data_IF_630889577938
#
_entry.id   IF_630889577938
#
_cell.length_a   1.000
_cell.length_b   1.000
_cell.length_c   1.000
_cell.angle_alpha   90.00
_cell.angle_beta   90.00
_cell.angle_gamma   90.00
#
_symmetry.space_group_name_H-M   'P 1'
#
loop_
_entity.id
_entity.type
_entity.pdbx_description
1 polymer ?
#
# COMPACT_ATOMS: atom_id res chain seq x y z
N UNK A 1 25.12 -10.14 -21.13
CA UNK A 1 24.17 -10.14 -22.18
C UNK A 1 23.65 -11.67 -21.93
N UNK A 2 22.76 -11.67 -22.38
CA UNK A 2 21.88 -13.71 -21.94
C UNK A 2 21.45 -13.61 -23.48
N UNK A 3 21.19 -14.72 -23.77
CA UNK A 3 21.17 -15.21 -25.32
C UNK A 3 20.37 -16.68 -25.10
N UNK A 4 18.91 -16.98 -25.63
CA UNK A 4 18.57 -18.30 -25.12
C UNK A 4 17.55 -18.51 -26.38
N UNK A 5 18.32 -19.72 -27.41
CA UNK A 5 17.70 -20.12 -28.51
C UNK A 5 16.84 -21.58 -27.86
N UNK A 6 15.49 -21.84 -27.42
CA UNK A 6 14.89 -22.88 -27.83
C UNK A 6 14.67 -23.68 -28.77
N UNK A 7 14.68 -25.01 -28.81
CA UNK A 7 14.64 -26.15 -29.76
C UNK A 7 13.55 -26.04 -30.13
N UNK A 8 12.69 -26.46 -30.98
CA UNK A 8 11.13 -26.60 -30.99
C UNK A 8 10.41 -27.87 -30.05
N UNK A 9 11.18 -29.11 -30.06
CA UNK A 9 10.81 -30.17 -29.53
C UNK A 9 10.94 -29.81 -27.79
N UNK A 10 11.48 -28.49 -27.28
CA UNK A 10 11.20 -28.18 -25.88
C UNK A 10 9.93 -27.49 -26.23
N UNK A 11 8.84 -27.22 -26.90
CA UNK A 11 8.30 -26.13 -26.84
C UNK A 11 6.79 -26.62 -25.67
N UNK A 12 6.61 -25.79 -24.56
CA UNK A 12 5.99 -26.05 -23.18
C UNK A 12 6.71 -25.90 -21.94
N UNK A 13 7.99 -25.67 -22.40
CA UNK A 13 8.66 -25.07 -20.76
C UNK A 13 8.69 -23.44 -20.91
N UNK A 14 8.50 -23.49 -19.63
CA UNK A 14 8.30 -21.95 -19.49
C UNK A 14 9.70 -21.63 -18.78
N UNK A 15 10.07 -20.15 -19.34
CA UNK A 15 11.49 -19.40 -18.61
C UNK A 15 11.15 -18.06 -18.05
N UNK A 16 12.21 -17.52 -17.75
CA UNK A 16 12.12 -16.84 -16.27
C UNK A 16 13.43 -16.39 -16.51
N UNK A 17 13.82 -15.44 -17.23
CA UNK A 17 14.86 -14.53 -17.37
C UNK A 17 15.10 -13.30 -16.82
N UNK A 18 15.52 -13.20 -15.36
CA UNK A 18 16.20 -11.86 -14.81
C UNK A 18 17.40 -11.40 -14.95
N UNK A 19 17.36 -10.04 -14.89
CA UNK A 19 19.05 -9.49 -14.80
C UNK A 19 20.08 -9.91 -14.04
N UNK A 20 18.95 -10.28 -12.62
CA UNK A 20 19.50 -10.47 -11.07
C UNK A 20 18.86 -11.56 -11.16
N UNK A 21 17.26 -11.77 -11.21
CA UNK A 21 16.73 -13.54 -10.46
C UNK A 21 16.22 -14.05 -11.45
N UNK A 22 16.22 -14.91 -11.94
CA UNK A 22 15.20 -15.47 -12.98
C UNK A 22 13.84 -15.91 -12.45
N UNK A 23 14.01 -16.64 -11.15
CA UNK A 23 13.01 -16.53 -10.56
C UNK A 23 12.55 -16.27 -8.82
N UNK A 24 12.04 -15.59 -8.50
CA UNK A 24 11.55 -15.40 -6.95
C UNK A 24 10.61 -16.28 -6.37
N UNK A 25 11.26 -16.71 -5.23
CA UNK A 25 9.88 -17.15 -4.09
C UNK A 25 9.31 -15.67 -3.39
N UNK A 26 8.35 -16.32 -2.65
CA UNK A 26 7.65 -15.71 -1.29
C UNK A 26 8.17 -15.31 -0.45
N UNK A 27 8.55 -13.78 -0.18
CA UNK A 27 9.29 -14.35 1.80
C UNK A 27 10.98 -13.66 0.82
N UNK A 28 11.42 -13.45 -0.20
CA UNK A 28 12.51 -13.15 -1.06
C UNK A 28 13.05 -11.87 -0.61
N UNK A 29 14.03 -11.73 -0.34
CA UNK A 29 14.82 -10.43 0.78
C UNK A 29 15.67 -9.82 -0.46
N UNK A 30 16.29 -8.77 -1.33
CA UNK A 30 17.02 -8.07 -1.90
C UNK A 30 17.24 -6.71 -1.45
N UNK A 31 17.54 -5.82 -1.70
CA UNK A 31 18.42 -4.96 -1.35
C UNK A 31 19.64 -4.42 -2.05
N UNK A 32 19.73 -2.96 -2.13
CA UNK A 32 21.22 -2.46 -2.46
C UNK A 32 21.91 -2.87 -3.90
N UNK A 33 21.16 -3.17 -4.78
CA UNK A 33 21.73 -3.31 -6.27
C UNK A 33 21.73 -3.09 -7.09
N UNK A 34 22.59 -2.24 -7.79
CA UNK A 34 22.72 -1.38 -9.10
C UNK A 34 23.21 -2.35 -10.37
N UNK A 35 22.25 -2.69 -11.34
CA UNK A 35 22.66 -3.16 -12.63
C UNK A 35 22.62 -2.15 -13.82
N UNK A 36 23.45 -2.54 -14.51
CA UNK A 36 23.88 -1.33 -15.82
C UNK A 36 24.00 -2.03 -17.02
N UNK A 37 23.63 -1.64 -18.53
CA UNK A 37 23.79 -1.93 -19.59
C UNK A 37 23.34 -3.77 -19.39
N UNK A 38 21.82 -3.34 -19.16
CA UNK A 38 21.16 -5.15 -18.92
C UNK A 38 21.17 -5.45 -20.56
N UNK A 39 21.34 -6.47 -20.98
CA UNK A 39 20.43 -7.05 -22.23
C UNK A 39 19.72 -8.61 -22.57
N UNK A 40 18.61 -8.41 -22.57
CA UNK A 40 18.05 -10.06 -22.47
C UNK A 40 17.16 -10.27 -23.35
N UNK A 41 17.77 -11.29 -24.20
CA UNK A 41 17.15 -11.59 -25.35
C UNK A 41 16.79 -13.21 -25.41
N UNK A 42 14.94 -13.36 -25.65
CA UNK A 42 14.94 -14.60 -26.19
C UNK A 42 13.84 -14.57 -26.94
N UNK A 43 14.94 -15.79 -27.30
CA UNK A 43 13.92 -16.33 -29.27
C UNK A 43 13.08 -17.39 -29.16
N UNK A 44 11.89 -17.08 -28.82
CA UNK A 44 10.91 -18.30 -28.94
C UNK A 44 10.00 -18.55 -30.26
N UNK A 45 10.07 -19.75 -30.59
CA UNK A 45 9.58 -20.35 -31.67
C UNK A 45 8.07 -19.96 -31.44
N UNK A 46 7.74 -19.45 -33.13
CA UNK A 46 6.52 -18.80 -33.40
C UNK A 46 5.49 -19.80 -33.49
N UNK A 47 5.54 -20.83 -32.78
CA UNK A 47 4.60 -22.64 -33.16
C UNK A 47 3.89 -22.56 -32.29
N UNK A 48 4.17 -22.08 -30.91
CA UNK A 48 3.67 -22.66 -29.40
C UNK A 48 3.32 -21.46 -28.33
N UNK A 49 2.22 -21.22 -28.00
CA UNK A 49 1.48 -20.49 -27.03
C UNK A 49 2.01 -21.28 -25.63
N UNK A 50 2.59 -22.09 -26.07
CA UNK A 50 3.09 -22.53 -24.22
C UNK A 50 5.03 -22.38 -24.02
N UNK A 51 5.46 -21.70 -25.07
CA UNK A 51 6.85 -21.00 -24.51
C UNK A 51 6.58 -19.72 -24.45
N UNK A 52 6.34 -19.84 -23.00
CA UNK A 52 5.76 -18.16 -22.36
C UNK A 52 7.52 -17.48 -21.81
N UNK A 53 8.25 -16.61 -22.42
CA UNK A 53 9.42 -16.18 -22.22
C UNK A 53 8.75 -14.88 -20.76
N UNK A 54 9.15 -14.90 -19.65
CA UNK A 54 8.97 -14.08 -18.88
C UNK A 54 10.45 -13.14 -18.72
N UNK A 55 10.02 -12.10 -19.06
CA UNK A 55 11.75 -11.42 -18.74
C UNK A 55 11.65 -10.11 -18.25
N UNK A 56 12.26 -10.03 -16.91
CA UNK A 56 12.46 -8.68 -16.29
C UNK A 56 14.01 -8.68 -15.95
N UNK A 57 14.37 -7.06 -16.17
CA UNK A 57 15.35 -5.98 -15.79
C UNK A 57 16.61 -6.14 -14.98
N UNK A 58 15.34 -6.89 -13.68
CA UNK A 58 15.84 -7.52 -12.55
C UNK A 58 15.37 -8.74 -12.65
N UNK A 59 13.91 -9.01 -12.22
CA UNK A 59 13.53 -10.89 -12.07
C UNK A 59 12.63 -10.98 -13.07
N UNK A 60 13.03 -12.35 -13.83
CA UNK A 60 12.16 -12.96 -14.56
C UNK A 60 10.98 -13.36 -14.09
N UNK A 61 10.36 -13.87 -12.97
CA UNK A 61 8.72 -14.21 -12.57
C UNK A 61 9.59 -14.22 -10.79
N UNK A 62 8.16 -13.55 -10.43
CA UNK A 62 8.04 -13.01 -8.71
C UNK A 62 6.52 -13.98 -8.87
N UNK A 63 7.09 -15.23 -7.94
CA UNK A 63 6.29 -16.71 -8.20
C UNK A 63 4.82 -16.26 -7.46
N UNK A 64 3.72 -17.39 -7.36
CA UNK A 64 2.43 -17.03 -7.10
C UNK A 64 2.81 -17.35 -5.32
N UNK A 65 1.98 -16.29 -4.20
CA UNK A 65 2.23 -16.51 -3.38
C UNK A 65 2.20 -15.17 -2.07
N UNK A 66 0.95 -15.37 -1.38
CA UNK A 66 0.54 -14.28 -0.43
C UNK A 66 0.52 -14.40 0.83
N UNK A 67 1.74 -15.71 1.14
CA UNK A 67 1.76 -15.95 2.44
C UNK A 67 2.75 -14.93 3.33
N UNK A 68 3.98 -14.71 2.35
CA UNK A 68 4.90 -13.95 2.94
C UNK A 68 5.24 -12.91 2.24
N UNK A 69 5.34 -11.90 2.54
CA UNK A 69 6.10 -10.76 1.30
C UNK A 69 7.47 -10.31 1.59
N UNK A 70 7.56 -10.62 0.49
CA UNK A 70 8.61 -10.16 -0.16
C UNK A 70 9.19 -8.22 -0.08
N UNK A 71 10.38 -8.48 0.23
CA UNK A 71 11.21 -7.10 0.33
C UNK A 71 12.07 -7.22 -1.32
N UNK A 72 12.13 -6.08 -1.66
CA UNK A 72 13.04 -5.20 -2.88
C UNK A 72 13.23 -3.99 -2.80
N UNK A 73 14.28 -3.67 -2.10
CA UNK A 73 15.01 -2.37 -1.94
C UNK A 73 15.83 -1.80 -2.55
N UNK A 74 16.14 -0.52 -2.58
CA UNK A 74 17.22 0.00 -3.40
C UNK A 74 17.82 -0.20 -4.49
N UNK A 75 16.84 -1.01 -5.22
CA UNK A 75 18.16 -1.78 -6.36
C UNK A 75 17.79 -0.61 -7.31
N UNK A 76 18.60 -0.23 -8.35
CA UNK A 76 18.70 0.47 -9.67
C UNK A 76 18.94 -0.11 -10.20
N UNK A 77 18.04 -0.32 -11.99
CA UNK A 77 18.37 -0.76 -13.26
C UNK A 77 18.39 0.25 -14.08
N UNK A 78 19.46 0.38 -14.78
CA UNK A 78 20.13 1.57 -16.00
C UNK A 78 20.68 0.33 -16.97
N UNK A 79 19.86 1.26 -18.37
CA UNK A 79 20.30 0.50 -19.71
C UNK A 79 19.39 -0.89 -20.06
N UNK A 80 18.21 -1.26 -19.42
CA UNK A 80 17.14 -2.33 -20.30
C UNK A 80 17.33 -2.21 -21.22
N UNK A 81 17.53 -3.36 -21.86
CA UNK A 81 17.14 -3.77 -23.25
C UNK A 81 16.41 -5.05 -22.93
N UNK A 82 15.15 -5.30 -23.39
CA UNK A 82 14.88 -6.70 -23.88
C UNK A 82 14.25 -7.04 -24.75
N UNK A 83 14.33 -8.03 -25.52
CA UNK A 83 14.10 -8.19 -26.70
C UNK A 83 13.37 -10.04 -26.53
N UNK A 84 12.10 -10.08 -26.78
CA UNK A 84 11.50 -11.75 -26.70
C UNK A 84 10.10 -11.53 -27.01
N UNK A 85 9.05 -12.58 -26.58
CA UNK A 85 7.91 -12.48 -26.57
C UNK A 85 7.28 -12.98 -25.21
N UNK A 86 6.52 -13.06 -24.50
CA UNK A 86 5.02 -13.06 -23.79
C UNK A 86 4.95 -12.18 -22.73
N UNK A 87 5.95 -11.79 -21.02
CA UNK A 87 5.75 -10.78 -20.38
C UNK A 87 7.20 -10.15 -20.56
N UNK A 88 7.51 -8.74 -20.79
CA UNK A 88 8.94 -8.07 -20.86
C UNK A 88 8.01 -6.58 -20.16
N UNK A 89 9.03 -6.83 -19.11
CA UNK A 89 9.22 -5.83 -17.73
C UNK A 89 10.45 -5.31 -17.54
N UNK A 90 10.71 -4.07 -17.09
CA UNK A 90 11.85 -3.51 -16.94
C UNK A 90 12.38 -3.70 -15.71
N UNK A 91 11.45 -4.01 -14.75
CA UNK A 91 11.73 -4.32 -13.19
C UNK A 91 11.41 -5.74 -13.01
N UNK A 92 10.36 -6.25 -13.78
CA UNK A 92 9.66 -8.20 -13.49
C UNK A 92 9.34 -8.27 -14.40
N UNK A 93 9.39 -8.98 -14.84
CA UNK A 93 8.71 -10.17 -16.18
C UNK A 93 7.23 -10.34 -15.99
N UNK A 94 7.23 -10.90 -14.57
CA UNK A 94 5.56 -11.07 -14.16
C UNK A 94 5.79 -11.12 -12.69
N UNK A 95 4.49 -11.00 -11.89
CA UNK A 95 4.59 -10.15 -10.92
C UNK A 95 3.64 -10.86 -10.30
N UNK A 96 3.66 -11.78 -8.96
CA UNK A 96 2.19 -12.34 -8.51
C UNK A 96 2.43 -12.93 -6.87
N UNK A 97 3.36 -11.77 -6.77
CA UNK A 97 3.27 -12.15 -5.00
C UNK A 97 3.15 -10.87 -4.17
N UNK A 98 2.94 -11.30 -2.85
CA UNK A 98 2.98 -10.18 -2.08
C UNK A 98 4.58 -9.55 -1.79
N UNK A 99 4.42 -8.16 -2.41
CA UNK A 99 6.09 -7.31 -2.60
C UNK A 99 5.43 -6.56 -2.04
N UNK A 100 6.88 -6.06 -1.29
CA UNK A 100 7.14 -4.21 -0.81
C UNK A 100 8.51 -3.91 -1.62
N UNK A 101 8.57 -3.13 -2.99
CA UNK A 101 9.34 -2.61 -3.88
C UNK A 101 9.58 -1.07 -3.72
N UNK A 102 10.65 -0.85 -2.43
CA UNK A 102 11.19 0.27 -2.01
C UNK A 102 12.05 0.98 -2.71
N UNK A 103 11.77 2.18 -2.69
CA UNK A 103 13.24 3.32 -3.78
C UNK A 103 13.95 2.55 -4.77
N UNK A 104 13.34 1.68 -5.72
CA UNK A 104 13.78 1.29 -6.84
C UNK A 104 13.80 1.48 -7.92
N UNK A 105 15.29 1.95 -8.67
CA UNK A 105 14.71 2.83 -10.63
C UNK A 105 15.00 1.84 -11.64
N UNK A 106 13.97 2.33 -12.12
CA UNK A 106 14.28 1.08 -13.68
C UNK A 106 14.74 2.52 -14.66
N UNK A 107 15.79 2.61 -15.40
CA UNK A 107 15.82 4.03 -16.18
C UNK A 107 16.28 3.55 -17.93
N UNK A 108 16.17 3.99 -18.91
CA UNK A 108 16.62 3.78 -20.38
C UNK A 108 16.01 2.45 -20.92
N UNK A 109 14.46 2.18 -20.53
CA UNK A 109 14.36 1.04 -20.91
C UNK A 109 13.90 0.65 -22.11
N UNK A 110 14.46 -0.52 -22.68
CA UNK A 110 14.14 -0.62 -24.67
C UNK A 110 13.75 -1.80 -23.83
N UNK A 111 12.27 -2.00 -24.92
CA UNK A 111 11.53 -3.39 -25.32
C UNK A 111 11.32 -3.67 -26.35
N UNK A 112 11.79 -4.29 -26.89
CA UNK A 112 11.15 -5.05 -28.61
C UNK A 112 10.68 -6.53 -28.45
N UNK A 113 9.53 -6.38 -28.75
CA UNK A 113 8.70 -7.55 -28.87
C UNK A 113 9.18 -8.49 -30.17
N UNK A 114 9.63 -9.51 -30.28
CA UNK A 114 9.89 -10.18 -31.12
C UNK A 114 9.04 -11.03 -31.49
N UNK A 115 8.52 -11.09 -33.38
CA UNK A 115 6.95 -12.04 -33.78
C UNK A 115 6.07 -11.28 -33.45
N UNK A 116 6.01 -9.90 -33.75
CA UNK A 116 4.60 -9.14 -33.64
C UNK A 116 3.38 -10.33 -34.13
N UNK A 117 2.47 -11.16 -33.68
CA UNK A 117 1.39 -11.16 -33.88
C UNK A 117 0.32 -9.85 -33.16
N UNK A 118 0.06 -8.79 -33.33
CA UNK A 118 -0.79 -8.08 -32.46
C UNK A 118 -2.14 -8.87 -32.32
N UNK A 119 -2.48 -8.75 -31.47
CA UNK A 119 -3.64 -9.03 -30.61
C UNK A 119 -4.76 -8.55 -31.49
N UNK A 120 -5.73 -9.12 -31.76
CA UNK A 120 -6.50 -8.65 -33.21
C UNK A 120 -6.65 -8.74 -34.74
N UNK A 121 -5.11 -8.72 -34.83
CA UNK A 121 -4.99 -8.69 -36.12
C UNK A 121 -5.11 -10.68 -37.07
N UNK A 122 -5.06 -11.62 -36.45
CA UNK A 122 -5.55 -12.98 -36.81
C UNK A 122 -6.49 -13.56 -35.65
N UNK A 123 -6.79 -14.65 -36.21
CA UNK A 123 -8.14 -15.61 -35.59
C UNK A 123 -7.17 -16.32 -34.12
N UNK A 124 -7.01 -15.60 -33.63
CA UNK A 124 -6.93 -16.06 -32.28
C UNK A 124 -8.42 -15.59 -31.32
N UNK A 125 -8.73 -16.83 -30.76
CA UNK A 125 -7.84 -17.84 -30.14
C UNK A 125 -7.47 -18.99 -31.15
N UNK A 126 -8.23 -18.96 -32.10
CA UNK A 126 -8.12 -20.19 -33.00
C UNK A 126 -7.03 -20.98 -33.67
N UNK A 127 -6.21 -19.53 -33.28
CA UNK A 127 -4.72 -20.19 -34.17
C UNK A 127 -3.63 -20.60 -33.27
N UNK A 128 -3.86 -20.50 -31.72
CA UNK A 128 -3.27 -19.84 -30.55
C UNK A 128 -2.51 -18.87 -30.73
N UNK A 129 -2.37 -18.02 -31.00
CA UNK A 129 -1.51 -16.63 -30.99
C UNK A 129 -1.15 -16.43 -29.44
N UNK A 130 -0.15 -15.14 -29.72
CA UNK A 130 0.75 -14.77 -28.59
C UNK A 130 -0.01 -13.59 -28.09
N UNK A 131 0.18 -13.47 -26.90
CA UNK A 131 -0.35 -12.63 -26.42
C UNK A 131 0.81 -11.94 -25.86
N UNK A 132 1.42 -10.47 -25.53
CA UNK A 132 2.48 -9.93 -25.39
C UNK A 132 2.55 -8.69 -24.36
N UNK A 133 2.55 -9.30 -23.18
CA UNK A 133 2.31 -7.97 -22.40
C UNK A 133 3.72 -7.12 -21.96
N UNK A 134 3.67 -5.66 -22.01
CA UNK A 134 5.18 -5.35 -21.58
C UNK A 134 5.09 -4.05 -20.59
N UNK A 135 5.95 -3.85 -20.04
CA UNK A 135 5.71 -2.33 -19.58
C UNK A 135 6.82 -2.17 -18.99
N UNK A 136 7.20 -0.87 -18.26
CA UNK A 136 8.78 -0.23 -18.41
C UNK A 136 9.04 -0.54 -16.65
N UNK A 137 7.68 -1.44 -15.67
CA UNK A 137 7.92 -1.60 -14.89
C UNK A 137 7.39 -3.23 -14.89
N UNK A 138 6.59 -3.93 -14.60
CA UNK A 138 6.26 -5.27 -15.06
C UNK A 138 5.55 -5.50 -16.28
N UNK A 139 5.80 -7.14 -16.76
CA UNK A 139 5.40 -7.04 -18.14
C UNK A 139 3.64 -7.52 -17.98
N UNK A 140 3.96 -8.56 -16.66
CA UNK A 140 2.54 -9.17 -16.41
C UNK A 140 1.96 -9.18 -15.18
N UNK A 141 1.29 -8.62 -14.36
CA UNK A 141 0.67 -8.76 -12.49
C UNK A 141 -0.75 -9.35 -12.81
N UNK A 142 -0.79 -10.26 -11.89
CA UNK A 142 -1.51 -11.22 -11.47
C UNK A 142 -2.76 -10.46 -10.57
N UNK A 143 -3.56 -9.85 -11.19
CA UNK A 143 -4.76 -9.24 -9.84
C UNK A 143 -5.12 -10.07 -8.83
N UNK A 144 -5.92 -9.72 -8.11
CA UNK A 144 -7.10 -10.19 -7.38
C UNK A 144 -6.41 -10.87 -5.87
N UNK A 145 -5.17 -11.20 -5.45
CA UNK A 145 -4.66 -11.98 -4.80
C UNK A 145 -3.69 -11.67 -4.27
N UNK A 146 -3.02 -10.35 -4.72
CA UNK A 146 -1.52 -9.91 -4.04
C UNK A 146 -1.68 -8.46 -3.94
N UNK A 147 -1.02 -8.37 -2.69
CA UNK A 147 -0.52 -7.00 -2.34
C UNK A 147 0.70 -6.42 -2.46
N UNK A 148 0.76 -5.18 -3.29
CA UNK A 148 1.95 -4.85 -3.97
C UNK A 148 1.82 -3.22 -3.72
N UNK A 149 3.64 -2.73 -2.45
CA UNK A 149 3.27 -1.55 -2.67
C UNK A 149 4.98 -1.41 -3.51
N UNK A 150 4.55 -0.22 -4.59
CA UNK A 150 6.19 0.53 -4.79
C UNK A 150 6.52 2.07 -4.61
N UNK A 151 7.48 2.12 -4.78
CA UNK A 151 8.35 3.57 -4.45
C UNK A 151 9.56 3.32 -5.38
N UNK A 152 9.83 4.65 -6.21
CA UNK A 152 10.76 4.93 -6.72
C UNK A 152 10.76 5.55 -7.77
N UNK A 153 11.31 5.10 -8.95
CA UNK A 153 11.67 6.23 -10.49
C UNK A 153 11.58 5.18 -11.46
N UNK A 154 10.90 5.50 -12.33
CA UNK A 154 10.79 5.03 -14.07
C UNK A 154 10.83 5.90 -14.95
N UNK A 155 12.40 5.81 -15.70
CA UNK A 155 12.40 6.20 -16.85
C UNK A 155 12.50 5.50 -18.35
N UNK A 156 11.61 5.95 -19.00
CA UNK A 156 10.96 4.95 -20.15
C UNK A 156 11.97 5.39 -21.60
N UNK A 157 11.92 4.88 -22.52
CA UNK A 157 12.74 5.14 -23.37
C UNK A 157 11.62 4.35 -24.61
N UNK A 158 11.99 3.30 -24.91
CA UNK A 158 11.24 2.79 -26.53
C UNK A 158 10.42 1.44 -25.89
N UNK A 159 9.11 1.43 -26.02
CA UNK A 159 8.41 -0.18 -26.18
C UNK A 159 7.30 -0.21 -27.11
N UNK A 160 7.55 -1.42 -27.98
CA UNK A 160 6.99 -2.02 -28.84
C UNK A 160 5.73 -1.55 -28.98
N UNK A 161 5.10 -1.79 -27.65
CA UNK A 161 3.42 -1.44 -27.27
C UNK A 161 3.71 -0.78 -26.28
N UNK A 162 3.88 0.54 -26.80
CA UNK A 162 3.25 2.02 -26.18
C UNK A 162 2.00 2.13 -25.63
N UNK A 163 1.46 1.38 -26.03
CA UNK A 163 -0.28 1.25 -25.67
C UNK A 163 -0.31 0.49 -23.84
N UNK A 164 0.85 0.19 -23.52
CA UNK A 164 1.09 -0.83 -22.40
C UNK A 164 2.15 -0.12 -21.26
N UNK A 165 2.23 1.49 -21.68
CA UNK A 165 2.96 2.01 -20.75
C UNK A 165 2.99 1.77 -19.50
N UNK A 166 1.94 1.63 -18.64
CA UNK A 166 1.64 2.23 -17.13
C UNK A 166 2.53 1.18 -16.65
N UNK A 167 1.78 1.03 -15.04
CA UNK A 167 2.93 0.09 -13.91
C UNK A 167 2.96 -1.45 -14.48
N UNK A 168 2.27 -1.56 -15.23
CA UNK A 168 1.87 -3.39 -16.10
C UNK A 168 1.22 -3.75 -16.71
N UNK A 169 0.96 -5.10 -16.88
CA UNK A 169 -0.19 -5.14 -17.91
C UNK A 169 -1.10 -6.25 -17.20
N UNK A 170 -1.91 -6.42 -17.61
CA UNK A 170 -3.25 -7.20 -16.99
C UNK A 170 -4.21 -8.26 -18.01
N UNK A 171 -4.07 -9.08 -18.05
CA UNK A 171 -5.46 -9.82 -18.26
C UNK A 171 -6.84 -9.33 -17.60
N UNK A 172 -7.83 -8.48 -18.62
CA UNK A 172 -9.37 -8.47 -17.84
C UNK A 172 -10.41 -9.64 -17.66
N UNK A 173 -10.08 -10.17 -19.32
CA UNK A 173 -11.02 -11.30 -19.49
C UNK A 173 -10.07 -12.35 -20.73
N UNK A 174 -10.82 -13.36 -21.18
CA UNK A 174 -10.42 -14.19 -22.49
C UNK A 174 -9.84 -13.89 -23.20
N UNK A 175 -8.44 -13.04 -22.75
CA UNK A 175 -7.12 -12.92 -23.61
C UNK A 175 -7.33 -10.70 -23.89
N UNK A 176 -7.97 -10.68 -23.42
CA UNK A 176 -7.75 -8.89 -23.71
C UNK A 176 -6.82 -8.59 -22.56
N UNK A 177 -5.85 -7.46 -22.91
CA UNK A 177 -4.63 -7.42 -22.30
C UNK A 177 -4.51 -5.64 -21.88
N UNK A 178 -4.97 -5.24 -20.60
CA UNK A 178 -5.28 -4.24 -20.87
C UNK A 178 -3.92 -3.56 -19.50
N UNK A 179 -3.55 -2.04 -19.83
CA UNK A 179 -2.37 -1.41 -19.25
C UNK A 179 -2.98 -1.37 -17.58
N UNK A 180 -1.92 -1.92 -16.84
CA UNK A 180 -1.84 -1.51 -15.56
C UNK A 180 -1.47 -0.59 -14.97
N UNK A 181 -2.58 0.38 -14.25
CA UNK A 181 -2.56 1.27 -13.10
C UNK A 181 -2.41 1.37 -11.52
N UNK A 182 -2.33 0.29 -10.91
CA UNK A 182 -2.03 0.12 -10.02
C UNK A 182 -3.52 0.03 -8.70
N UNK A 183 -4.74 -0.35 -9.38
CA UNK A 183 -5.87 -1.08 -8.67
C UNK A 183 -5.05 -1.47 -7.58
N UNK A 184 -4.71 -2.32 -7.64
CA UNK A 184 -4.35 -2.85 -6.29
C UNK A 184 -3.00 -3.18 -5.86
N UNK A 185 -1.79 -1.66 -6.09
CA UNK A 185 -0.80 -1.81 -5.70
C UNK A 185 -1.09 -0.06 -5.41
N UNK A 186 -0.52 -0.28 -4.07
CA UNK A 186 0.13 1.53 -3.51
C UNK A 186 1.31 1.66 -4.10
N UNK A 187 1.38 2.64 -5.20
CA UNK A 187 2.75 3.12 -5.65
C UNK A 187 2.54 4.41 -5.70
N UNK A 188 3.79 4.45 -4.91
CA UNK A 188 4.37 5.89 -5.29
C UNK A 188 5.66 6.17 -6.61
N UNK A 189 5.67 5.05 -7.70
CA UNK A 189 6.19 5.26 -8.29
C UNK A 189 6.05 6.54 -9.25
N UNK A 190 7.03 6.70 -10.40
CA UNK A 190 7.02 7.90 -11.33
C UNK A 190 7.27 7.38 -12.77
N UNK A 191 6.97 7.69 -13.72
CA UNK A 191 7.16 7.02 -14.90
C UNK A 191 7.19 8.43 -15.74
N UNK A 192 8.53 9.02 -15.98
CA UNK A 192 9.43 10.30 -16.43
C UNK A 192 8.91 11.63 -15.20
N UNK A 193 8.83 11.39 -14.09
CA UNK A 193 8.36 12.49 -13.45
C UNK A 193 6.51 12.62 -13.41
N UNK A 194 5.78 11.28 -13.20
CA UNK A 194 4.34 11.69 -13.25
C UNK A 194 3.97 10.17 -12.46
N UNK A 195 3.19 10.59 -11.24
CA UNK A 195 2.68 9.26 -10.73
C UNK A 195 2.34 8.07 -12.01
N UNK A 196 2.31 7.24 -11.08
CA UNK A 196 1.66 5.72 -11.62
C UNK A 196 0.84 5.54 -10.99
N UNK A 197 0.14 6.02 -9.65
CA UNK A 197 -0.71 5.37 -8.92
C UNK A 197 -2.12 6.33 -9.51
N UNK A 198 -2.91 5.21 -9.69
CA UNK A 198 -4.15 5.74 -9.73
C UNK A 198 -5.28 5.96 -7.92
N UNK A 199 -5.44 6.80 -8.01
CA UNK A 199 -5.92 7.54 -6.89
C UNK A 199 -7.70 7.49 -7.26
N UNK A 200 -8.75 6.45 -6.47
CA UNK A 200 -9.84 6.14 -6.09
C UNK A 200 -10.58 7.47 -5.49
N UNK A 201 -11.30 7.98 -6.29
CA UNK A 201 -11.76 8.92 -5.64
C UNK A 201 -13.22 8.45 -4.78
N UNK A 202 -13.98 8.72 -4.11
CA UNK A 202 -15.11 8.19 -3.42
C UNK A 202 -15.71 9.44 -2.61
N UNK A 203 -17.21 9.30 -2.87
CA UNK A 203 -18.19 10.10 -2.97
C UNK A 203 -19.35 9.47 -1.88
N UNK A 204 -19.46 8.21 -1.94
CA UNK A 204 -20.59 7.39 -1.10
C UNK A 204 -19.89 6.33 0.15
N UNK A 205 -20.41 6.51 1.46
CA UNK A 205 -20.17 5.10 2.38
C UNK A 205 -19.87 3.91 1.49
N UNK A 206 -20.84 3.68 1.01
CA UNK A 206 -20.62 2.29 0.17
C UNK A 206 -19.83 2.09 -0.83
N UNK A 207 -19.44 2.95 -1.47
CA UNK A 207 -18.26 2.94 -2.61
C UNK A 207 -16.33 2.96 -1.64
N UNK A 208 -16.48 3.42 -0.34
CA UNK A 208 -15.70 3.55 0.90
C UNK A 208 -15.20 1.95 1.32
N UNK A 209 -16.37 1.78 1.88
CA UNK A 209 -16.74 0.77 2.43
C UNK A 209 -16.39 -0.29 2.04
N UNK A 210 -16.80 -0.51 0.36
CA UNK A 210 -16.28 -1.93 -0.85
C UNK A 210 -14.77 -1.77 -0.84
N UNK A 211 -14.61 -0.60 -0.87
CA UNK A 211 -12.73 0.14 -1.52
C UNK A 211 -11.82 -0.44 -0.58
N UNK A 212 -11.85 0.02 0.74
CA UNK A 212 -11.09 -0.49 1.95
C UNK A 212 -10.84 -2.15 2.14
N UNK A 213 -12.56 -2.97 1.96
CA UNK A 213 -12.79 -4.24 2.39
C UNK A 213 -11.73 -4.79 1.19
N UNK A 214 -11.88 -4.27 -0.01
CA UNK A 214 -12.32 -5.54 -1.11
C UNK A 214 -10.38 -5.14 -1.73
N UNK A 215 -9.44 -3.81 -1.66
CA UNK A 215 -8.32 -3.62 -2.53
C UNK A 215 -7.42 -2.58 -2.05
N UNK A 216 -7.94 -1.80 -1.02
CA UNK A 216 -7.49 -0.55 -0.31
C UNK A 216 -7.16 0.22 -1.96
N UNK A 217 -5.31 0.30 -1.36
CA UNK A 217 -4.74 1.73 -2.72
C UNK A 217 -4.76 2.50 -1.99
N UNK A 218 -4.65 4.20 -3.43
CA UNK A 218 -5.09 5.40 -2.86
C UNK A 218 -6.46 5.95 -2.99
N UNK A 219 -7.19 6.06 -1.83
CA UNK A 219 -8.23 6.39 -2.04
C UNK A 219 -8.51 8.22 -1.42
N UNK A 220 -8.97 8.98 -2.24
CA UNK A 220 -9.71 10.43 -1.69
C UNK A 220 -10.96 10.32 -1.55
N UNK A 221 -10.97 10.71 -0.55
CA UNK A 221 -12.55 11.30 -0.39
C UNK A 221 -12.76 12.86 -0.24
N UNK A 222 -13.81 12.61 -1.76
CA UNK A 222 -14.46 14.20 -2.26
C UNK A 222 -15.77 14.59 -1.46
N UNK A 223 -16.56 13.87 -0.75
CA UNK A 223 -17.47 14.61 0.01
C UNK A 223 -17.42 13.91 1.27
N UNK A 224 -18.68 14.44 2.19
CA UNK A 224 -19.01 14.01 3.36
C UNK A 224 -19.64 12.49 3.37
N UNK A 225 -19.27 11.57 4.08
CA UNK A 225 -19.71 10.36 4.15
C UNK A 225 -20.06 9.86 5.37
N UNK A 226 -21.63 9.42 5.42
CA UNK A 226 -21.99 8.78 7.15
C UNK A 226 -22.03 7.63 7.17
N UNK A 227 -21.01 7.02 7.80
CA UNK A 227 -20.79 5.01 7.84
C UNK A 227 -21.80 5.22 9.18
N UNK A 228 -22.69 5.61 10.00
CA UNK A 228 -23.21 5.08 10.89
C UNK A 228 -24.39 3.85 11.07
N UNK A 229 -24.54 3.91 9.60
CA UNK A 229 -25.44 2.78 9.05
C UNK A 229 -25.04 2.15 8.88
N UNK A 230 -23.43 1.82 8.37
CA UNK A 230 -22.87 0.81 7.68
C UNK A 230 -22.16 -0.65 8.98
N UNK A 231 -22.25 -1.42 8.24
CA UNK A 231 -21.26 -2.48 9.37
C UNK A 231 -20.24 -2.12 9.61
N UNK A 232 -19.28 -2.45 10.53
CA UNK A 232 -18.23 -2.00 10.57
C UNK A 232 -16.95 -2.14 9.40
N UNK A 233 -16.24 -1.01 8.91
CA UNK A 233 -15.79 -1.05 7.89
C UNK A 233 -14.12 -1.71 8.56
N UNK A 234 -14.18 -2.38 7.40
CA UNK A 234 -12.75 -3.17 7.21
C UNK A 234 -11.39 -2.53 6.29
N UNK A 235 -10.39 -2.54 7.12
CA UNK A 235 -8.99 -2.33 6.14
C UNK A 235 -8.46 -3.03 6.07
N UNK A 236 -8.51 -4.03 5.27
CA UNK A 236 -7.86 -5.66 5.23
C UNK A 236 -6.79 -5.13 4.16
N UNK A 237 -6.47 -4.41 3.23
CA UNK A 237 -5.30 -4.23 2.49
C UNK A 237 -4.63 -2.71 2.41
N UNK A 238 -3.77 -2.54 2.20
CA UNK A 238 -2.64 -1.60 2.39
C UNK A 238 -3.61 -0.43 1.39
N UNK A 239 -3.46 0.97 2.79
CA UNK A 239 -4.35 1.97 2.21
C UNK A 239 -4.12 3.58 2.47
N UNK A 240 -3.72 3.74 1.57
CA UNK A 240 -3.43 5.49 2.28
C UNK A 240 -4.89 6.46 1.98
N UNK A 241 -5.73 6.76 2.66
CA UNK A 241 -7.00 7.67 2.87
C UNK A 241 -6.66 9.26 2.99
N UNK A 242 -7.05 9.74 1.48
CA UNK A 242 -6.94 11.29 1.90
C UNK A 242 -8.16 12.08 1.58
N UNK A 243 -8.27 12.58 3.29
CA UNK A 243 -8.98 13.57 3.37
C UNK A 243 -9.20 14.71 2.33
N UNK A 244 -10.00 15.24 1.82
CA UNK A 244 -10.12 16.62 1.20
C UNK A 244 -10.53 17.58 2.36
N UNK A 245 -10.07 18.86 2.12
CA UNK A 245 -9.85 19.83 3.13
C UNK A 245 -11.95 20.04 3.27
N UNK A 246 -12.01 20.50 4.36
CA UNK A 246 -13.47 20.37 4.83
C UNK A 246 -14.19 18.75 4.65
N UNK A 247 -13.60 17.86 4.29
CA UNK A 247 -14.47 16.56 4.05
C UNK A 247 -14.38 16.01 5.35
N UNK A 248 -15.63 15.51 5.53
CA UNK A 248 -15.69 14.51 6.77
C UNK A 248 -16.30 13.27 6.56
N UNK A 249 -16.01 11.92 7.38
CA UNK A 249 -16.13 10.66 7.58
C UNK A 249 -16.92 10.82 8.89
N UNK A 250 -17.96 10.54 8.83
CA UNK A 250 -19.02 10.39 10.15
C UNK A 250 -19.01 8.65 10.65
N UNK A 251 -18.55 8.53 11.64
CA UNK A 251 -18.82 6.78 11.83
C UNK A 251 -19.20 6.40 13.10
N UNK A 252 -19.87 5.56 13.69
CA UNK A 252 -20.45 4.93 14.81
C UNK A 252 -19.32 4.20 15.33
N UNK A 253 -20.24 3.57 16.50
CA UNK A 253 -19.57 2.56 17.52
C UNK A 253 -18.64 1.74 17.45
N UNK A 254 -18.96 1.69 15.59
CA UNK A 254 -17.79 0.05 15.01
C UNK A 254 -16.94 0.88 14.16
N UNK A 255 -16.90 1.96 13.49
CA UNK A 255 -15.38 2.10 13.48
C UNK A 255 -14.79 1.82 11.60
N UNK A 256 -13.72 2.46 11.78
CA UNK A 256 -12.71 1.86 10.86
C UNK A 256 -11.53 0.67 11.36
N UNK A 257 -11.95 -0.13 11.14
CA UNK A 257 -11.34 -1.36 12.05
C UNK A 257 -10.03 -1.93 10.95
N UNK A 258 -8.85 -1.47 11.56
CA UNK A 258 -7.92 -1.82 10.71
C UNK A 258 -7.01 -2.67 11.00
N UNK A 259 -6.70 -3.93 9.83
CA UNK A 259 -6.15 -4.60 9.83
C UNK A 259 -4.64 -5.04 8.92
N UNK A 260 -4.46 -3.68 8.26
CA UNK A 260 -3.20 -3.40 7.32
C UNK A 260 -2.73 -2.37 7.36
N UNK A 261 -1.97 -2.00 6.92
CA UNK A 261 -1.63 -0.68 6.93
C UNK A 261 -2.15 0.44 6.02
N UNK A 262 -2.40 1.23 7.32
CA UNK A 262 -3.50 2.33 7.09
C UNK A 262 -2.45 3.92 7.45
N UNK A 263 -2.94 4.62 5.62
CA UNK A 263 -2.32 5.84 6.34
C UNK A 263 -3.88 6.34 5.81
N UNK A 264 -4.11 7.48 7.30
CA UNK A 264 -5.08 8.24 7.36
C UNK A 264 -4.30 9.86 7.12
N UNK A 265 -4.66 10.96 5.82
CA UNK A 265 -3.55 11.83 5.46
C UNK A 265 -4.83 13.09 5.14
N UNK A 266 -3.97 14.60 4.97
CA UNK A 266 -4.92 15.75 4.80
C UNK A 266 -5.70 16.34 5.88
N UNK A 267 -6.13 17.87 5.16
CA UNK A 267 -6.61 18.50 6.47
C UNK A 267 -8.36 18.21 6.75
N UNK A 268 -8.94 16.81 6.31
CA UNK A 268 -10.00 16.76 6.59
C UNK A 268 -10.57 15.98 7.75
N UNK A 269 -11.83 15.32 8.04
CA UNK A 269 -11.79 14.90 9.32
C UNK A 269 -12.62 13.54 9.51
N UNK A 270 -12.18 12.70 10.43
CA UNK A 270 -13.27 11.39 10.88
C UNK A 270 -13.81 12.08 12.58
N UNK A 271 -15.05 11.82 12.10
CA UNK A 271 -15.98 12.05 13.56
C UNK A 271 -16.40 10.74 14.06
N UNK A 272 -17.24 10.63 14.82
CA UNK A 272 -17.79 9.64 15.39
C UNK A 272 -18.05 9.30 17.22
N UNK A 273 -18.89 8.84 17.76
CA UNK A 273 -19.56 8.33 19.01
C UNK A 273 -18.60 7.89 20.01
N UNK A 274 -17.88 7.28 19.70
CA UNK A 274 -17.19 5.91 20.50
C UNK A 274 -15.98 5.99 20.05
N UNK A 275 -15.06 4.64 19.70
CA UNK A 275 -13.89 4.60 19.26
C UNK A 275 -13.64 4.93 17.48
N UNK A 276 -13.23 5.73 16.93
CA UNK A 276 -13.00 6.08 15.58
C UNK A 276 -12.33 5.05 14.66
N UNK A 277 -11.22 4.77 15.25
CA UNK A 277 -9.81 4.18 14.02
C UNK A 277 -9.68 2.97 15.65
N UNK A 278 -9.49 1.30 14.81
CA UNK A 278 -8.63 0.21 15.69
C UNK A 278 -7.96 -0.27 14.88
N UNK A 279 -6.41 -0.35 15.52
CA UNK A 279 -5.29 -0.92 14.86
C UNK A 279 -5.37 -1.67 15.36
N UNK A 280 -5.23 -3.07 15.04
CA UNK A 280 -5.20 -4.18 15.53
C UNK A 280 -3.75 -4.98 15.65
N UNK A 281 -3.50 -6.00 16.16
CA UNK A 281 -2.13 -6.38 16.15
C UNK A 281 -1.51 -7.09 14.42
N UNK A 282 -0.21 -6.79 14.40
CA UNK A 282 0.19 -6.49 13.00
C UNK A 282 -0.40 -5.65 12.06
N UNK A 283 -1.20 -4.85 12.39
CA UNK A 283 -1.44 -3.65 11.68
C UNK A 283 -0.72 -2.65 11.99
N UNK A 284 -0.60 -1.89 10.92
CA UNK A 284 0.16 -0.79 10.88
C UNK A 284 -0.43 1.14 10.43
N UNK A 285 -0.78 1.94 11.60
CA UNK A 285 -1.42 3.18 10.99
C UNK A 285 -0.64 4.03 10.95
N UNK A 286 -0.72 4.95 10.31
CA UNK A 286 -0.34 6.25 10.06
C UNK A 286 -1.35 7.29 10.00
N UNK A 287 -1.23 8.52 10.87
CA UNK A 287 -2.47 9.91 10.76
C UNK A 287 -1.27 11.05 10.23
N UNK A 288 -1.58 11.58 9.49
CA UNK A 288 -0.62 12.26 9.18
C UNK A 288 -1.27 14.29 8.34
N UNK A 289 -0.99 14.65 7.59
CA UNK A 289 -1.07 15.33 7.25
C UNK A 289 -2.35 17.25 7.06
N UNK A 290 -2.43 17.21 8.53
CA UNK A 290 -3.35 17.64 9.25
C UNK A 290 -4.81 17.35 9.50
N UNK A 291 -4.78 15.96 9.76
CA UNK A 291 -6.14 15.10 9.49
C UNK A 291 -6.48 15.61 10.72
N UNK A 292 -7.95 15.49 11.27
CA UNK A 292 -8.30 15.62 12.65
C UNK A 292 -9.59 14.86 13.18
N UNK A 293 -9.49 14.29 14.16
CA UNK A 293 -10.57 12.72 14.64
C UNK A 293 -10.92 13.49 15.85
N UNK A 294 -12.24 13.44 15.56
CA UNK A 294 -13.05 14.02 16.62
C UNK A 294 -14.33 13.32 17.53
N UNK A 295 -14.26 12.65 18.64
CA UNK A 295 -15.38 12.12 19.18
C UNK A 295 -16.56 13.00 19.48
N UNK A 296 -17.82 12.62 19.20
CA UNK A 296 -18.78 13.32 19.68
C UNK A 296 -19.35 12.71 20.77
N UNK A 297 -19.49 11.97 21.48
CA UNK A 297 -19.90 11.27 22.77
C UNK A 297 -19.41 11.78 23.49
N UNK A 298 -19.09 12.50 24.87
CA UNK A 298 -19.08 13.40 25.94
C UNK A 298 -18.54 12.94 26.82
N UNK A 299 -18.76 11.29 26.93
CA UNK A 299 -18.42 10.25 28.16
C UNK A 299 -17.71 9.56 28.16
N UNK A 300 -17.53 8.59 26.58
CA UNK A 300 -16.92 7.90 26.50
C UNK A 300 -16.12 7.16 24.92
N UNK A 301 -16.12 8.42 24.43
CA UNK A 301 -15.31 8.58 22.78
C UNK A 301 -14.01 8.64 23.26
N UNK A 302 -13.32 7.77 22.47
CA UNK A 302 -11.70 7.65 21.90
C UNK A 302 -11.23 7.38 21.07
N UNK A 303 -10.33 8.58 20.05
CA UNK A 303 -10.22 8.26 19.06
C UNK A 303 -9.36 7.37 18.51
N UNK A 304 -8.36 6.62 18.83
CA UNK A 304 -7.59 5.73 18.64
C UNK A 304 -7.29 4.60 19.39
N UNK A 305 -7.97 3.34 19.38
CA UNK A 305 -7.63 2.17 20.29
C UNK A 305 -6.59 1.34 19.24
N UNK A 306 -5.34 1.56 19.58
CA UNK A 306 -4.13 0.51 19.46
C UNK A 306 -4.09 -0.41 20.19
N UNK A 307 -4.45 -1.86 19.61
CA UNK A 307 -4.78 -2.92 20.52
C UNK A 307 -3.77 -3.60 19.54
N UNK A 308 -2.29 -3.54 20.06
CA UNK A 308 -0.92 -4.37 19.34
C UNK A 308 -0.83 -3.81 18.24
N UNK A 309 -1.09 -3.28 17.75
CA UNK A 309 -0.68 -3.19 16.45
C UNK A 309 1.16 -2.06 16.77
N UNK A 310 1.34 -0.99 15.16
CA UNK A 310 1.27 -0.15 15.52
C UNK A 310 1.19 1.14 15.23
N UNK A 311 1.52 2.41 15.56
CA UNK A 311 0.62 3.87 15.47
C UNK A 311 1.60 4.51 15.28
N UNK A 312 1.25 5.74 14.52
CA UNK A 312 2.31 6.73 14.26
C UNK A 312 1.58 8.09 13.86
N UNK A 313 1.72 9.15 14.79
CA UNK A 313 1.00 9.96 14.84
C UNK A 313 1.72 11.56 14.44
N UNK A 314 1.72 12.41 12.99
CA UNK A 314 2.26 13.38 12.95
C UNK A 314 1.25 14.30 12.18
N UNK A 315 1.67 15.98 12.84
CA UNK A 315 0.95 16.60 12.02
C UNK A 315 -0.90 16.21 11.92
N UNK A 316 -1.19 15.93 13.17
CA UNK A 316 -2.71 15.73 13.23
C UNK A 316 -2.96 16.51 15.02
N UNK A 317 -4.49 16.22 14.75
CA UNK A 317 -5.24 16.78 15.68
C UNK A 317 -6.01 15.31 16.17
N UNK A 318 -6.17 15.32 17.35
CA UNK A 318 -7.31 14.23 18.20
C UNK A 318 -7.59 14.64 19.45
N UNK A 319 -9.09 14.93 19.04
CA UNK A 319 -9.62 15.26 20.37
C UNK A 319 -10.93 14.38 20.67
N UNK A 320 -10.65 13.84 21.62
CA UNK A 320 -12.12 12.85 22.20
C UNK A 320 -12.22 13.46 23.51
N UNK A 321 -13.68 12.50 23.91
CA UNK A 321 -13.92 12.63 25.32
C UNK A 321 -13.48 11.71 26.43
N UNK A 322 -12.70 10.60 25.82
CA UNK A 322 -11.93 9.87 27.47
C UNK A 322 -10.82 9.80 26.96
N UNK A 323 -10.34 8.99 26.11
CA UNK A 323 -8.70 8.78 25.23
C UNK A 323 -8.75 9.26 23.96
N UNK A 324 -7.97 10.64 23.51
CA UNK A 324 -7.06 10.58 22.15
C UNK A 324 -6.72 9.61 21.62
N UNK A 325 -5.70 8.94 22.66
CA UNK A 325 -5.25 7.58 22.39
C UNK A 325 -5.28 6.52 23.45
N UNK A 326 -5.25 5.30 23.51
CA UNK A 326 -5.23 4.12 23.98
C UNK A 326 -4.61 3.46 23.25
N UNK A 327 -3.34 2.92 23.71
CA UNK A 327 -2.11 1.95 23.11
C UNK A 327 -2.21 1.00 24.41
N UNK A 328 -2.49 -0.23 24.05
CA UNK A 328 -2.19 -1.82 24.64
C UNK A 328 -1.62 -2.73 24.12
N UNK A 329 -2.32 -3.88 24.54
CA UNK A 329 -2.21 -5.37 23.68
C UNK A 329 -0.60 -5.12 23.62
N UNK A 330 0.19 -5.24 23.97
CA UNK A 330 2.04 -5.01 23.36
C UNK A 330 1.96 -3.64 22.20
N UNK A 331 0.85 -2.93 21.73
CA UNK A 331 1.45 -2.14 20.82
C UNK A 331 2.38 -0.91 21.00
N UNK A 332 2.36 -0.83 19.92
CA UNK A 332 3.81 0.74 19.83
C UNK A 332 3.38 2.06 19.26
N UNK A 333 3.40 2.67 19.98
CA UNK A 333 2.93 4.43 19.39
C UNK A 333 3.86 5.14 19.38
N UNK A 334 4.08 6.08 18.36
CA UNK A 334 5.02 7.04 17.97
C UNK A 334 4.22 8.25 17.88
N UNK A 335 4.54 8.98 18.59
CA UNK A 335 3.66 10.72 18.37
C UNK A 335 4.99 11.30 17.66
N UNK A 336 5.08 11.69 16.43
CA UNK A 336 6.02 12.29 15.81
C UNK A 336 5.67 14.25 16.26
N UNK A 337 4.68 15.03 16.18
CA UNK A 337 4.17 16.21 16.33
C UNK A 337 2.53 16.12 16.13
N UNK A 338 1.71 17.04 17.22
CA UNK A 338 0.15 17.01 17.29
C UNK A 338 -0.41 17.08 18.19
N UNK A 339 -1.74 17.77 17.89
CA UNK A 339 -2.44 18.01 19.18
C UNK A 339 -3.20 17.04 20.05
N UNK A 340 -3.51 16.64 20.95
CA UNK A 340 -4.44 15.94 21.51
C UNK A 340 -4.57 16.67 22.83
N UNK A 341 -6.24 16.30 23.21
CA UNK A 341 -7.37 16.65 23.99
C UNK A 341 -8.43 15.84 24.18
N UNK A 342 -8.56 15.55 25.82
CA UNK A 342 -9.49 14.57 26.39
C UNK A 342 -10.33 15.37 27.61
N UNK A 343 -11.80 15.57 27.05
CA UNK A 343 -12.65 16.40 27.35
C UNK A 343 -13.36 16.02 28.42
N UNK A 344 -13.80 14.91 28.64
CA UNK A 344 -14.78 14.07 29.25
C UNK A 344 -14.41 13.72 30.79
N UNK A 345 -15.43 13.91 31.98
CA UNK A 345 -15.00 13.27 32.79
C UNK A 345 -16.10 12.38 33.33
N UNK A 346 -15.64 10.89 33.34
CA UNK A 346 -16.57 9.93 33.51
C UNK A 346 -17.38 9.64 34.35
N UNK A 347 -18.78 9.98 35.08
CA UNK A 347 -19.47 10.23 35.63
C UNK A 347 -19.45 8.73 36.58
N UNK A 348 -18.75 7.50 35.70
CA UNK A 348 -18.56 6.47 36.82
C UNK A 348 -17.25 6.18 37.81
N UNK A 349 -16.50 7.26 37.35
CA UNK A 349 -15.42 7.33 38.68
C UNK A 349 -13.94 6.47 37.50
N UNK A 350 -14.12 6.33 36.55
CA UNK A 350 -13.05 6.08 35.82
C UNK A 350 -12.11 7.42 35.07
N UNK A 351 -10.62 6.91 35.19
CA UNK A 351 -10.07 7.86 34.26
C UNK A 351 -9.55 8.27 33.68
N UNK A 352 -9.87 9.55 32.97
CA UNK A 352 -9.36 10.13 31.34
C UNK A 352 -8.22 10.55 31.21
N UNK A 353 -7.17 9.48 30.66
CA UNK A 353 -6.05 10.30 30.37
C UNK A 353 -5.96 10.78 28.91
N UNK A 354 -5.60 11.70 28.31
CA UNK A 354 -5.60 11.91 27.14
C UNK A 354 -5.00 10.62 26.24
N UNK A 355 -3.09 10.01 26.55
CA UNK A 355 -2.90 10.10 25.69
C UNK A 355 -2.37 8.30 27.09
N UNK A 356 -2.86 6.71 27.12
CA UNK A 356 -2.98 5.99 27.69
C UNK A 356 -2.15 4.73 27.04
N UNK A 357 -1.16 4.35 28.22
CA UNK A 357 -0.03 2.95 27.81
C UNK A 357 -0.44 2.17 28.77
N UNK A 358 -1.18 1.05 28.50
CA UNK A 358 -1.68 -0.68 28.93
C UNK A 358 -0.69 -1.71 28.68
N UNK A 359 -0.57 -2.06 29.82
CA UNK A 359 0.11 -3.59 29.94
C UNK A 359 1.34 -3.45 29.29
N UNK A 360 2.26 -4.83 29.42
CA UNK A 360 2.85 -5.44 29.48
C UNK A 360 3.43 -5.55 27.91
N UNK A 361 4.50 -5.06 27.37
CA UNK A 361 5.59 -5.19 26.40
C UNK A 361 4.74 -3.60 25.51
N UNK A 362 3.51 -2.89 25.77
CA UNK A 362 3.35 -2.11 24.90
C UNK A 362 4.30 -0.73 25.49
N UNK A 363 4.07 0.30 24.69
CA UNK A 363 5.59 1.25 24.39
C UNK A 363 4.87 2.41 23.84
N UNK A 364 4.99 3.64 23.95
CA UNK A 364 4.70 4.96 23.32
C UNK A 364 5.92 5.78 23.62
N UNK A 365 5.84 5.94 22.43
CA UNK A 365 6.87 7.49 22.42
C UNK A 365 7.01 8.19 21.58
N UNK A 366 6.82 9.63 22.50
CA UNK A 366 6.47 11.40 22.55
C UNK A 366 7.90 12.44 21.47
N UNK A 367 7.93 12.43 21.04
CA UNK A 367 8.89 13.24 20.69
C UNK A 367 8.69 14.59 20.42
N UNK A 368 7.44 14.90 20.04
CA UNK A 368 6.74 16.39 20.32
C UNK A 368 5.53 15.93 20.83
N UNK A 369 4.64 16.85 20.99
CA UNK A 369 2.92 16.73 21.06
C UNK A 369 2.63 18.21 22.24
N UNK A 370 1.57 18.74 21.97
CA UNK A 370 0.65 19.15 22.82
C UNK A 370 -0.70 18.79 23.12
N UNK A 371 -0.59 18.16 24.30
CA UNK A 371 -1.35 16.96 25.25
C UNK A 371 -1.99 17.87 26.19
N UNK A 372 -3.44 17.97 26.31
CA UNK A 372 -4.32 18.00 27.40
C UNK A 372 -5.33 17.37 27.58
N UNK A 373 -5.82 17.06 29.00
CA UNK A 373 -6.45 16.20 29.36
C UNK A 373 -6.79 16.54 31.11
N UNK A 374 -8.44 16.12 31.39
CA UNK A 374 -8.64 16.36 32.38
C UNK A 374 -8.13 16.20 33.73
N UNK A 375 -8.06 15.02 33.84
CA UNK A 375 -7.62 14.05 34.82
C UNK A 375 -5.83 13.83 34.33
N UNK A 376 -5.12 13.92 33.61
CA UNK A 376 -4.02 14.41 33.15
C UNK A 376 -4.02 13.64 31.48
N UNK A 377 -2.51 14.48 31.52
CA UNK A 377 -2.17 14.23 29.80
C UNK A 377 -1.65 12.89 29.08
N UNK A 378 -1.26 12.03 30.13
CA UNK A 378 -0.28 10.63 30.01
C UNK A 378 -0.54 9.99 30.94
N UNK A 379 -1.29 8.46 30.74
CA UNK A 379 -1.46 7.66 31.87
C UNK A 379 -0.09 6.31 31.28
N UNK A 380 0.46 6.09 32.35
CA UNK A 380 1.32 4.46 32.46
C UNK A 380 0.54 3.33 33.14
N UNK A 381 -0.34 2.28 32.81
CA UNK A 381 -0.38 1.38 33.64
C UNK A 381 -0.10 -0.17 33.29
N UNK A 382 0.05 -0.83 34.07
CA UNK A 382 0.27 -2.40 34.29
C UNK A 382 1.30 -2.73 33.51
N UNK A 383 2.20 -1.75 33.46
CA UNK A 383 3.98 -2.36 32.96
C UNK A 383 4.03 -2.14 31.87
N UNK A 384 3.18 -0.95 30.71
CA UNK A 384 3.54 -0.36 30.01
C UNK A 384 5.10 0.41 29.88
N UNK A 385 5.20 1.65 29.13
CA UNK A 385 6.72 2.07 28.93
C UNK A 385 6.08 3.12 28.30
N UNK A 386 6.21 4.62 28.58
CA UNK A 386 6.27 6.18 27.96
C UNK A 386 7.65 6.48 28.02
N UNK A 387 8.24 6.82 26.92
CA UNK A 387 9.39 7.65 27.14
C UNK A 387 8.99 9.23 26.22
N UNK A 388 9.02 10.36 26.45
CA UNK A 388 8.85 11.48 26.51
C UNK A 388 10.19 12.49 26.08
N UNK A 389 10.24 12.88 25.07
CA UNK A 389 11.46 13.59 24.57
C UNK A 389 10.99 15.07 24.59
N UNK A 390 9.93 15.50 24.36
CA UNK A 390 9.73 17.43 23.90
C UNK A 390 8.12 17.28 23.85
N UNK A 391 7.47 18.36 24.43
CA UNK A 391 5.61 18.39 24.26
C UNK A 391 5.69 19.59 25.68
N UNK A 392 4.24 19.45 25.33
CA UNK A 392 3.69 20.70 26.36
C UNK A 392 2.30 19.73 26.72
N UNK A 393 2.36 19.73 28.15
CA UNK A 393 1.40 18.54 28.79
C UNK A 393 0.72 19.61 29.75
N UNK A 394 -0.48 19.37 29.21
CA UNK A 394 -1.97 20.23 31.09
C UNK A 394 -2.55 19.02 31.22
N UNK A 395 -3.10 19.70 32.12
CA UNK A 395 -4.25 19.61 32.78
C UNK A 395 -4.94 20.22 32.87
N UNK A 396 -6.44 20.71 32.81
CA UNK A 396 -7.49 21.51 32.91
C UNK A 396 -8.98 21.12 34.10
N UNK A 397 -8.71 21.97 35.25
CA UNK A 397 -10.06 21.62 35.92
C UNK A 397 -11.53 21.97 35.16
N UNK A 398 -12.18 21.02 35.29
CA UNK A 398 -13.67 21.46 35.05
C UNK A 398 -14.65 21.64 36.35
N UNK A 399 -13.70 22.22 37.56
CA UNK A 399 -14.81 23.14 38.28
C UNK A 399 -14.67 24.18 38.06
N UNK A 400 -15.60 25.19 37.44
CA UNK A 400 -16.14 26.05 36.87
C UNK A 400 -17.18 26.02 36.76
#
# INVERSE_FOLDING_TARGET
TYESDLPSEKAGQRKWIGGLIGYALPGTTVSDVALTNISLTANGSKESASTSYRIGGVIGLMELGSAEVSLYKNITADGVTLTGGYALGGFAGTMQQNARIEECSVKNVTIRHKNQILYGETSYPATGGYVYASSYFAGDVNQGTIDITCSGELVGGTNSREDLDGLGSMYESTWDIQPYVGELCISTLTLNGEALSRKVEVATPEELAETLASRGGEIAVTADLDLTTAQAVQVNYPTVLTLGQGTKITVSSNKLNNYSDLTVSGPGSITGDYGLIRNYAGAYLTIDGGATLETTNNQQGSGILNNGGKVVLADCTVNAAFYAVANQGGGSLTVNNGKFSSTAHNGNGQWAYCIRTLGEGTQTVINYAEVSGVQGAVAVDSGGKVTINDGIFSTYDLSG
#
